data_IF_863872798843
#
_entry.id   IF_863872798843
#
_cell.length_a   1.000
_cell.length_b   1.000
_cell.length_c   1.000
_cell.angle_alpha   90.00
_cell.angle_beta   90.00
_cell.angle_gamma   90.00
#
_symmetry.space_group_name_H-M   'P 1'
#
loop_
_entity.id
_entity.type
_entity.pdbx_description
1 polymer ?
#
# COMPACT_ATOMS: atom_id res chain seq x y z
N UNK A 1 -7.44 -11.72 12.85
CA UNK A 1 -6.86 -12.57 12.11
C UNK A 1 -7.24 -12.64 10.77
N UNK A 2 -6.46 -12.61 9.59
CA UNK A 2 -6.49 -12.06 7.74
C UNK A 2 -7.07 -12.87 7.57
N UNK A 3 -8.26 -12.55 6.57
CA UNK A 3 -8.97 -13.25 5.36
C UNK A 3 -7.79 -14.22 4.71
N UNK A 4 -8.35 -15.50 4.84
CA UNK A 4 -7.49 -16.01 3.39
C UNK A 4 -7.79 -15.96 2.57
N UNK A 5 -6.70 -15.58 1.50
CA UNK A 5 -6.45 -14.81 0.06
C UNK A 5 -6.84 -16.54 -0.89
N UNK A 6 -7.56 -16.34 -1.78
CA UNK A 6 -7.64 -17.48 -2.58
C UNK A 6 -6.75 -16.57 -3.72
N UNK A 7 -6.84 -17.32 -4.96
CA UNK A 7 -5.83 -17.48 -6.10
C UNK A 7 -6.35 -16.08 -7.23
N UNK A 8 -7.73 -16.07 -6.82
CA UNK A 8 -7.90 -14.88 -7.63
C UNK A 8 -7.95 -13.97 -6.90
N UNK A 9 -8.25 -13.45 -5.45
CA UNK A 9 -7.76 -12.80 -4.71
C UNK A 9 -6.46 -12.13 -4.76
N UNK A 10 -5.44 -13.24 -4.96
CA UNK A 10 -3.91 -12.63 -5.28
C UNK A 10 -3.40 -12.53 -6.60
N UNK A 11 -4.09 -12.75 -7.75
CA UNK A 11 -4.16 -12.24 -8.98
C UNK A 11 -4.82 -10.88 -9.23
N UNK A 12 -6.11 -10.48 -8.51
CA UNK A 12 -6.65 -9.17 -8.82
C UNK A 12 -5.28 -8.23 -8.07
N UNK A 13 -4.51 -8.68 -6.61
CA UNK A 13 -4.01 -7.72 -5.90
C UNK A 13 -2.22 -7.36 -6.51
N UNK A 14 -1.93 -8.25 -7.18
CA UNK A 14 -0.97 -8.65 -8.24
C UNK A 14 -1.41 -7.69 -9.46
N UNK A 15 -2.30 -7.75 -10.14
CA UNK A 15 -2.31 -6.61 -11.48
C UNK A 15 -2.57 -5.38 -10.65
N UNK A 16 -3.33 -5.06 -10.30
CA UNK A 16 -3.58 -3.87 -9.27
C UNK A 16 -2.49 -3.07 -9.11
N UNK A 17 -1.27 -3.86 -7.69
CA UNK A 17 -0.21 -3.04 -7.91
C UNK A 17 0.68 -3.28 -8.96
N UNK A 18 0.39 -3.58 -9.97
CA UNK A 18 1.22 -3.21 -10.89
C UNK A 18 0.87 -2.01 -11.67
N UNK A 19 -0.46 -2.00 -11.93
CA UNK A 19 -1.18 -1.13 -12.67
C UNK A 19 -2.58 -0.92 -12.48
N UNK A 20 -3.27 -0.40 -11.23
CA UNK A 20 -4.22 -0.29 -11.23
C UNK A 20 -5.09 0.64 -11.63
N UNK A 21 -4.56 1.80 -12.55
CA UNK A 21 -5.15 2.75 -12.86
C UNK A 21 -6.12 2.17 -14.43
N UNK A 22 -4.93 1.95 -14.78
CA UNK A 22 -5.13 1.34 -16.69
C UNK A 22 -5.76 -0.61 -16.45
N UNK A 23 -5.24 -1.32 -15.39
CA UNK A 23 -5.87 -2.36 -15.56
C UNK A 23 -7.36 -2.51 -15.48
N UNK A 24 -8.03 -3.32 -16.37
CA UNK A 24 -9.68 -2.85 -16.47
C UNK A 24 -10.20 -4.71 -15.60
N UNK A 25 -10.89 -4.67 -15.05
CA UNK A 25 -11.51 -5.92 -14.53
C UNK A 25 -11.79 -6.96 -15.67
N UNK A 26 -11.51 -6.30 -16.92
CA UNK A 26 -12.24 -8.04 -18.05
C UNK A 26 -10.94 -8.18 -18.40
N UNK A 27 -9.81 -7.84 -18.18
CA UNK A 27 -8.50 -8.17 -18.29
C UNK A 27 -7.91 -8.97 -17.02
N UNK A 28 -7.93 -8.41 -15.97
CA UNK A 28 -7.96 -9.43 -15.10
C UNK A 28 -8.58 -10.59 -14.92
N UNK A 29 -10.02 -10.63 -15.38
CA UNK A 29 -11.37 -11.73 -15.25
C UNK A 29 -9.99 -12.83 -16.50
N UNK A 30 -9.83 -12.06 -17.19
CA UNK A 30 -9.25 -13.24 -18.87
C UNK A 30 -7.87 -13.81 -18.39
N UNK A 31 -7.22 -13.12 -17.20
CA UNK A 31 -6.14 -13.58 -16.79
C UNK A 31 -6.25 -14.79 -15.58
N UNK A 32 -7.20 -14.47 -14.55
CA UNK A 32 -7.69 -15.10 -13.13
C UNK A 32 -8.94 -16.14 -14.07
N UNK A 33 -9.28 -16.45 -15.25
CA UNK A 33 -10.10 -17.74 -15.45
C UNK A 33 -11.49 -17.26 -14.52
N UNK A 34 -11.70 -16.05 -14.39
CA UNK A 34 -13.25 -15.48 -14.22
C UNK A 34 -13.91 -14.42 -14.13
N UNK A 35 -15.65 -14.48 -14.60
CA UNK A 35 -15.76 -13.02 -14.90
C UNK A 35 -15.66 -11.76 -14.82
N UNK A 36 -15.41 -10.78 -15.17
CA UNK A 36 -14.92 -9.30 -15.18
C UNK A 36 -16.46 -8.72 -13.93
N UNK A 37 -17.65 -9.02 -13.70
CA UNK A 37 -18.23 -8.94 -12.45
C UNK A 37 -17.95 -10.14 -11.07
N UNK A 38 -17.42 -11.09 -11.31
CA UNK A 38 -16.37 -11.56 -10.23
C UNK A 38 -15.53 -10.50 -9.71
N UNK A 39 -14.38 -10.25 -10.72
CA UNK A 39 -13.19 -9.41 -10.56
C UNK A 39 -13.91 -8.26 -9.31
N UNK A 40 -14.66 -7.37 -10.10
CA UNK A 40 -15.38 -6.23 -9.35
C UNK A 40 -16.02 -6.50 -7.78
N UNK A 41 -16.84 -7.78 -7.74
CA UNK A 41 -17.08 -8.02 -6.65
C UNK A 41 -16.11 -8.36 -5.54
N UNK A 42 -15.25 -9.13 -6.55
CA UNK A 42 -13.61 -9.51 -4.99
C UNK A 42 -13.02 -8.25 -4.98
N UNK A 43 -13.28 -7.15 -5.67
CA UNK A 43 -12.31 -6.05 -5.33
C UNK A 43 -13.10 -5.26 -4.72
N UNK A 44 -14.00 -5.00 -4.59
CA UNK A 44 -15.07 -4.52 -3.69
C UNK A 44 -15.25 -4.92 -1.82
N UNK A 45 -14.81 -6.31 -1.96
CA UNK A 45 -14.75 -7.44 -0.56
C UNK A 45 -13.29 -6.76 -0.49
N UNK A 46 -12.37 -6.99 -0.69
CA UNK A 46 -10.95 -6.72 -0.57
C UNK A 46 -11.09 -5.19 0.01
N UNK A 47 -11.36 -4.30 -0.75
CA UNK A 47 -11.79 -2.82 -0.17
C UNK A 47 -12.35 -2.85 1.68
N UNK A 48 -13.62 -3.73 1.40
CA UNK A 48 -14.40 -3.62 2.30
C UNK A 48 -13.61 -4.29 3.53
N UNK A 49 -12.78 -5.23 3.42
CA UNK A 49 -12.15 -5.92 3.99
C UNK A 49 -10.89 -4.82 4.81
N UNK A 50 -10.51 -4.13 4.14
CA UNK A 50 -9.17 -2.89 4.43
C UNK A 50 -8.04 -3.78 3.93
N UNK A 51 -7.91 -4.31 3.26
CA UNK A 51 -7.56 -5.43 2.46
C UNK A 51 -6.69 -4.54 1.15
N UNK A 52 -7.29 -3.82 0.51
CA UNK A 52 -7.01 -2.86 -0.54
C UNK A 52 -7.10 -1.66 0.24
N UNK A 53 -6.41 -0.80 0.99
CA UNK A 53 -6.44 -0.03 1.75
C UNK A 53 -6.44 1.85 1.49
N UNK A 54 -6.04 1.77 -0.36
CA UNK A 54 -6.24 2.56 -1.02
C UNK A 54 -5.61 2.42 -2.56
N UNK A 55 -5.46 3.09 -3.09
CA UNK A 55 -4.74 3.89 -4.34
C UNK A 55 -4.15 5.16 -4.82
N UNK A 56 -2.70 4.76 -5.05
CA UNK A 56 -1.62 5.86 -4.61
C UNK A 56 -0.92 5.99 -5.76
N UNK A 57 -0.79 7.22 -6.37
CA UNK A 57 -0.18 7.59 -7.93
C UNK A 57 1.81 7.15 -7.68
N UNK A 58 2.07 6.61 -8.50
CA UNK A 58 3.52 6.92 -8.54
C UNK A 58 4.16 7.99 -9.21
N UNK A 59 4.86 8.77 -8.11
CA UNK A 59 5.17 10.22 -8.42
C UNK A 59 6.40 10.15 -8.11
N UNK A 60 7.12 10.74 -10.05
CA UNK A 60 8.36 11.26 -10.21
C UNK A 60 8.53 12.32 -9.27
N UNK A 61 9.03 12.74 -7.77
CA UNK A 61 9.13 13.75 -7.36
C UNK A 61 10.06 14.55 -7.81
N UNK A 62 11.18 14.74 -8.36
CA UNK A 62 11.88 15.54 -9.21
C UNK A 62 11.72 16.07 -10.17
N UNK A 63 10.76 15.64 -11.33
CA UNK A 63 9.79 16.23 -12.21
C UNK A 63 8.72 17.10 -11.08
N UNK A 64 8.56 17.09 -10.55
CA UNK A 64 7.37 17.22 -9.67
C UNK A 64 7.99 18.65 -8.75
N UNK A 65 9.33 19.64 -8.59
CA UNK A 65 9.69 20.23 -8.14
C UNK A 65 9.74 19.83 -6.41
N UNK A 66 9.70 18.55 -5.93
CA UNK A 66 9.77 18.23 -4.60
C UNK A 66 10.91 17.83 -4.51
N UNK A 67 12.03 18.59 -4.22
CA UNK A 67 13.46 17.93 -4.34
C UNK A 67 13.87 17.32 -3.20
N UNK A 68 13.19 18.00 -2.05
CA UNK A 68 13.45 16.90 -0.55
C UNK A 68 12.87 15.40 -0.39
N UNK A 69 13.74 14.43 -1.11
CA UNK A 69 13.08 12.45 -0.59
C UNK A 69 14.24 12.49 0.53
N UNK A 70 13.36 12.13 1.72
CA UNK A 70 14.56 11.93 2.50
C UNK A 70 13.59 10.31 3.71
N UNK A 71 14.63 9.38 3.51
CA UNK A 71 14.10 8.15 3.81
C UNK A 71 14.68 8.29 5.67
N UNK A 72 14.07 8.12 6.61
CA UNK A 72 14.32 8.56 8.25
C UNK A 72 14.45 6.66 8.51
N UNK A 73 15.03 6.37 9.35
CA UNK A 73 15.42 5.22 9.73
C UNK A 73 15.58 5.24 11.31
N UNK A 74 14.57 5.01 12.36
CA UNK A 74 14.27 4.95 13.50
C UNK A 74 14.50 3.60 14.20
N UNK A 75 14.54 3.70 15.76
CA UNK A 75 14.37 2.42 16.00
C UNK A 75 13.46 2.59 17.38
N UNK A 76 12.49 2.09 17.63
CA UNK A 76 11.20 2.23 18.73
C UNK A 76 11.07 0.88 19.43
N UNK A 77 10.73 0.99 20.54
CA UNK A 77 10.49 -0.24 21.65
C UNK A 77 8.73 -0.76 21.11
N UNK A 78 8.85 -2.21 20.92
CA UNK A 78 7.93 -2.89 20.40
C UNK A 78 6.43 -2.20 20.99
N UNK A 79 6.47 -1.99 22.42
CA UNK A 79 5.19 -1.19 23.13
C UNK A 79 5.07 0.34 22.95
N UNK A 80 5.60 0.61 22.12
CA UNK A 80 5.31 1.95 22.00
C UNK A 80 5.62 2.13 19.87
N UNK A 81 6.13 1.35 19.16
CA UNK A 81 6.08 1.01 17.80
C UNK A 81 5.02 1.69 16.87
N UNK A 82 3.04 1.33 17.45
CA UNK A 82 2.00 1.12 16.94
C UNK A 82 1.80 3.01 16.92
N UNK A 83 2.25 3.69 18.59
CA UNK A 83 1.92 5.14 18.95
C UNK A 83 2.63 5.64 17.83
N UNK A 84 3.62 5.38 17.79
CA UNK A 84 4.69 6.17 17.04
C UNK A 84 4.45 6.28 15.35
N UNK A 85 4.00 5.32 14.77
CA UNK A 85 3.63 4.84 13.70
C UNK A 85 2.40 5.69 13.27
N UNK A 86 1.51 5.87 14.26
CA UNK A 86 0.48 6.38 13.66
C UNK A 86 0.85 8.13 13.84
N UNK A 87 1.29 8.84 14.69
CA UNK A 87 1.91 10.04 15.65
C UNK A 87 2.48 10.20 14.11
N UNK A 88 3.58 9.52 13.31
CA UNK A 88 4.17 10.20 12.06
C UNK A 88 3.61 9.80 11.21
N UNK A 89 2.48 9.17 11.16
CA UNK A 89 1.49 9.15 9.69
C UNK A 89 0.70 10.43 9.72
N UNK A 90 0.96 11.34 10.83
CA UNK A 90 0.06 12.48 10.72
C UNK A 90 0.94 13.82 10.44
N UNK A 91 1.95 13.65 10.05
CA UNK A 91 3.39 14.61 9.80
C UNK A 91 2.99 15.43 8.54
N UNK A 92 2.93 16.01 7.99
CA UNK A 92 2.80 16.70 6.47
C UNK A 92 4.30 16.63 6.03
N UNK A 93 3.43 15.65 4.55
CA UNK A 93 4.78 15.76 4.10
C UNK A 93 5.26 14.17 4.25
N UNK A 94 5.30 13.33 5.21
CA UNK A 94 5.16 11.85 5.28
C UNK A 94 4.17 11.10 4.58
N UNK A 95 4.51 10.59 3.59
CA UNK A 95 3.67 9.73 2.47
C UNK A 95 4.25 8.11 2.67
N UNK A 96 5.02 7.47 3.54
CA UNK A 96 4.83 6.55 3.64
C UNK A 96 5.45 6.23 5.01
N UNK A 97 4.93 5.15 5.87
CA UNK A 97 5.30 4.73 6.89
C UNK A 97 5.38 3.11 7.21
N UNK A 98 6.77 2.40 7.16
CA UNK A 98 6.47 1.05 7.19
C UNK A 98 7.29 0.37 8.83
N UNK A 99 6.50 -0.48 9.08
CA UNK A 99 7.21 -1.03 10.45
C UNK A 99 7.60 -2.67 10.18
N UNK A 100 8.69 -2.49 11.18
CA UNK A 100 9.11 -4.20 11.02
C UNK A 100 9.00 -4.97 12.29
N UNK A 101 8.83 -6.02 12.04
CA UNK A 101 8.54 -6.64 13.62
C UNK A 101 9.10 -7.39 14.41
N UNK A 102 10.72 -6.91 13.87
CA UNK A 102 11.92 -6.91 14.76
C UNK A 102 13.30 -6.60 14.49
N UNK A 103 14.02 -6.26 15.01
CA UNK A 103 15.13 -5.89 15.47
C UNK A 103 15.38 -4.29 16.16
N UNK A 104 16.63 -3.71 15.34
CA UNK A 104 16.58 -2.34 15.22
C UNK A 104 16.71 -2.18 14.03
N UNK A 105 15.81 -0.92 13.74
CA UNK A 105 15.42 0.29 12.78
C UNK A 105 14.06 -0.89 12.40
N UNK A 106 13.38 -0.10 12.79
CA UNK A 106 12.06 -1.00 12.78
C UNK A 106 10.69 -0.27 12.27
N UNK A 107 11.41 1.75 12.17
CA UNK A 107 10.19 2.13 11.57
C UNK A 107 11.48 2.89 10.40
N UNK A 108 10.51 2.69 8.92
CA UNK A 108 10.90 3.07 7.77
C UNK A 108 9.87 4.62 7.63
N UNK A 109 10.31 5.56 7.37
CA UNK A 109 9.50 6.99 7.28
C UNK A 109 9.69 7.36 5.91
N UNK A 110 9.40 7.60 4.30
CA UNK A 110 9.23 8.31 3.81
C UNK A 110 8.90 9.68 3.47
N UNK A 111 9.89 10.59 3.68
CA UNK A 111 8.79 12.13 3.54
C UNK A 111 9.32 12.49 2.36
N UNK A 112 8.55 13.48 1.68
CA UNK A 112 8.52 14.55 0.90
C UNK A 112 8.22 15.56 0.82
N UNK A 113 9.01 16.72 0.80
CA UNK A 113 8.88 18.38 0.56
C UNK A 113 9.80 19.39 -0.29
N UNK A 114 9.45 20.70 -0.22
CA UNK A 114 10.11 21.72 -0.70
C UNK A 114 11.12 21.98 0.24
#
# INVERSE_FOLDING_TARGET
MGRDLDDIDRSILYLLQRDARNTTAQEIGDTAGVSASTVRNRIDQLEADGIIKGYHPEINYEEANLPLQVTFVISAPPTELKQYSEDIRAIQGVVDVREMLTGRRNIHIDVVGT
#
